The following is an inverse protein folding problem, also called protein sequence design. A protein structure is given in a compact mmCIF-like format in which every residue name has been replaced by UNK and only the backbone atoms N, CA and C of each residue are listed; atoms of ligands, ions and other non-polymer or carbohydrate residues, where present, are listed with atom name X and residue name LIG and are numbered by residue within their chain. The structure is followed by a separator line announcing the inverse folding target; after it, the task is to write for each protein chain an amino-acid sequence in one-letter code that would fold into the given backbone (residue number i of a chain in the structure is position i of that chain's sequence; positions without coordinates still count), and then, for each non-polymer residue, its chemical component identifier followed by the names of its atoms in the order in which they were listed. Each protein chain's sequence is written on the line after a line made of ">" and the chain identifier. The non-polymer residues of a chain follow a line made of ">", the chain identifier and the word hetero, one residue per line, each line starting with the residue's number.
data_IF_573079226012
#
_entry.id   IF_573079226012
#
_cell.length_a   1.000
_cell.length_b   1.000
_cell.length_c   1.000
_cell.angle_alpha   90.00
_cell.angle_beta   90.00
_cell.angle_gamma   90.00
#
_symmetry.space_group_name_H-M   'P 1'
#
loop_
_entity.id
_entity.type
_entity.pdbx_description
1 polymer ?
#
# COMPACT_ATOMS: atom_id res chain seq x y z
N UNK A 1 6.15 -3.60 -0.54
CA UNK A 1 7.47 -2.91 -0.11
C UNK A 1 8.47 -2.63 -1.76
N UNK A 2 8.71 -1.17 -1.53
CA UNK A 2 9.36 -0.59 -2.83
C UNK A 2 10.89 -0.50 -2.43
N UNK A 3 11.77 -0.49 -3.70
CA UNK A 3 13.35 -0.61 -3.44
C UNK A 3 13.69 0.40 -4.76
N UNK A 4 14.37 1.16 -4.45
CA UNK A 4 15.10 2.20 -5.25
C UNK A 4 16.23 1.98 -5.43
N UNK A 5 16.82 1.56 -6.97
CA UNK A 5 18.13 1.12 -7.15
C UNK A 5 18.47 1.92 -8.07
N UNK A 6 19.98 2.44 -8.13
CA UNK A 6 20.61 2.65 -9.66
C UNK A 6 20.37 2.44 -10.36
N UNK A 7 20.36 3.14 -11.96
CA UNK A 7 20.39 2.72 -13.24
C UNK A 7 21.16 1.69 -13.76
N UNK A 8 22.55 1.65 -13.28
CA UNK A 8 23.44 1.27 -13.45
C UNK A 8 23.68 -0.43 -12.78
N UNK A 9 22.31 -0.67 -11.99
CA UNK A 9 21.89 -1.74 -11.51
C UNK A 9 21.45 -2.86 -12.98
N UNK A 10 22.08 -3.93 -13.55
CA UNK A 10 21.33 -4.58 -14.51
C UNK A 10 20.07 -5.13 -14.36
N UNK A 11 18.93 -5.30 -15.19
CA UNK A 11 17.70 -6.20 -14.52
C UNK A 11 17.96 -7.81 -14.39
N UNK A 12 18.96 -8.27 -14.65
CA UNK A 12 19.23 -9.41 -14.45
C UNK A 12 20.09 -9.85 -13.54
N UNK A 13 20.39 -8.49 -12.64
CA UNK A 13 21.16 -8.82 -11.26
C UNK A 13 19.73 -8.80 -10.30
N UNK A 14 18.46 -7.89 -10.91
CA UNK A 14 17.46 -7.87 -10.45
C UNK A 14 16.37 -8.57 -9.90
N UNK A 15 16.42 -9.51 -11.46
CA UNK A 15 15.70 -10.99 -11.50
C UNK A 15 16.26 -11.91 -10.64
N UNK A 16 17.52 -11.85 -10.08
CA UNK A 16 18.14 -12.60 -9.16
C UNK A 16 17.72 -12.67 -8.12
N UNK A 17 16.54 -13.65 -7.20
CA UNK A 17 16.46 -13.74 -5.70
C UNK A 17 17.76 -13.72 -5.08
N UNK A 18 19.06 -13.94 -5.56
CA UNK A 18 19.67 -13.48 -4.06
C UNK A 18 20.79 -12.53 -4.53
N UNK A 19 20.60 -11.82 -5.28
CA UNK A 19 21.15 -10.28 -5.86
C UNK A 19 19.97 -9.27 -4.31
N UNK A 20 18.91 -9.45 -5.56
CA UNK A 20 17.88 -9.12 -4.15
C UNK A 20 17.94 -9.00 -2.73
N UNK A 21 18.22 -10.54 -2.43
CA UNK A 21 17.85 -10.84 -0.85
C UNK A 21 19.46 -10.58 -0.18
N UNK A 22 20.71 -10.23 -0.61
CA UNK A 22 21.88 -9.39 -0.46
C UNK A 22 21.47 -7.59 -0.52
N UNK A 23 20.59 -6.97 -1.01
CA UNK A 23 20.66 -6.10 -1.29
C UNK A 23 19.66 -5.16 0.25
N UNK A 24 18.45 -5.99 0.22
CA UNK A 24 17.47 -6.10 1.05
C UNK A 24 17.59 -6.30 2.33
N UNK A 25 18.95 -7.13 2.48
CA UNK A 25 19.33 -8.07 3.70
C UNK A 25 18.20 -8.95 4.30
N UNK A 26 17.05 -9.62 3.33
CA UNK A 26 16.01 -10.61 3.88
C UNK A 26 15.38 -10.98 2.65
N UNK A 27 15.03 -12.50 2.69
CA UNK A 27 14.36 -13.27 1.43
C UNK A 27 13.52 -12.13 0.75
N UNK A 28 13.42 -12.21 -0.73
CA UNK A 28 12.31 -11.18 -1.06
C UNK A 28 12.27 -11.37 -2.69
N UNK A 29 10.65 -11.47 -3.05
CA UNK A 29 10.47 -11.40 -4.32
C UNK A 29 10.05 -10.79 -4.54
N UNK A 30 10.27 -10.52 -6.42
CA UNK A 30 9.55 -9.31 -7.23
C UNK A 30 8.16 -9.80 -7.06
N UNK A 31 7.24 -8.19 -7.86
CA UNK A 31 6.17 -8.66 -7.27
C UNK A 31 5.27 -8.00 -8.61
N UNK A 32 4.75 -8.31 -9.26
CA UNK A 32 4.08 -6.96 -10.42
C UNK A 32 3.04 -6.34 -10.25
N UNK A 33 3.38 -4.90 -9.50
CA UNK A 33 2.50 -4.02 -9.19
C UNK A 33 2.62 -2.85 -9.93
N UNK A 34 4.23 -1.92 -10.98
CA UNK A 34 4.09 -1.20 -11.59
C UNK A 34 2.83 -1.12 -12.91
N UNK A 35 2.38 0.00 -13.28
CA UNK A 35 1.97 -0.17 -14.59
C UNK A 35 2.79 0.57 -15.49
N UNK A 36 2.99 0.15 -16.53
CA UNK A 36 3.99 0.28 -17.70
C UNK A 36 3.33 1.47 -18.29
N UNK A 37 4.46 2.32 -18.50
CA UNK A 37 3.50 3.78 -19.51
C UNK A 37 2.90 3.14 -20.56
N UNK A 38 2.33 3.77 -21.20
CA UNK A 38 1.42 3.34 -22.18
C UNK A 38 2.02 3.84 -23.67
N UNK A 39 2.93 4.59 -23.54
CA UNK A 39 3.65 5.05 -24.55
C UNK A 39 5.08 4.66 -24.95
N UNK A 40 5.24 3.64 -23.74
CA UNK A 40 6.64 2.86 -23.97
C UNK A 40 6.54 2.07 -25.50
N UNK A 41 8.06 2.34 -26.14
CA UNK A 41 8.20 1.50 -27.58
C UNK A 41 8.70 0.21 -26.70
N UNK A 42 8.30 -0.98 -27.43
CA UNK A 42 8.43 -2.30 -27.71
C UNK A 42 9.92 -2.84 -27.06
N UNK A 43 11.02 -2.10 -28.16
CA UNK A 43 12.63 -2.25 -27.74
C UNK A 43 13.25 -1.85 -26.12
N UNK A 44 11.74 -0.86 -25.79
CA UNK A 44 12.34 -0.22 -24.66
C UNK A 44 11.52 -1.67 -22.93
N UNK A 45 11.13 -3.06 -23.53
CA UNK A 45 10.07 -3.63 -22.85
C UNK A 45 11.33 -4.44 -22.05
N UNK A 46 12.58 -4.76 -22.72
CA UNK A 46 13.66 -5.30 -21.80
C UNK A 46 14.21 -4.72 -20.64
N UNK A 47 13.88 -3.17 -20.37
CA UNK A 47 14.27 -2.73 -19.30
C UNK A 47 13.24 -2.71 -18.20
N UNK A 48 12.18 -3.39 -17.93
CA UNK A 48 11.31 -3.48 -17.16
C UNK A 48 11.72 -4.94 -16.63
N UNK A 49 11.38 -5.15 -15.72
CA UNK A 49 11.36 -6.36 -14.86
C UNK A 49 9.91 -6.97 -14.71
N UNK A 50 9.72 -8.27 -14.64
CA UNK A 50 8.83 -9.23 -14.79
C UNK A 50 7.79 -8.24 -15.55
N UNK A 51 7.64 -8.40 -16.82
CA UNK A 51 6.66 -7.55 -17.66
C UNK A 51 5.49 -8.36 -18.06
N UNK A 52 4.64 -8.05 -17.21
CA UNK A 52 3.05 -9.11 -17.85
C UNK A 52 2.19 -8.48 -18.79
N UNK A 53 1.92 -9.07 -19.39
CA UNK A 53 0.76 -8.24 -20.38
C UNK A 53 -0.17 -9.20 -20.03
N UNK A 54 -1.13 -8.09 -19.17
CA UNK A 54 -2.87 -8.44 -18.72
C UNK A 54 -3.58 -8.83 -20.35
N UNK A 55 -4.88 -9.64 -19.80
CA UNK A 55 -5.62 -10.00 -20.74
C UNK A 55 -6.27 -8.74 -20.98
N UNK A 56 -6.92 -7.99 -20.03
CA UNK A 56 -7.54 -6.48 -20.12
C UNK A 56 -6.90 -5.60 -18.71
N UNK A 57 -7.12 -4.23 -18.98
CA UNK A 57 -6.27 -2.86 -18.35
C UNK A 57 -5.03 -2.58 -18.77
N UNK A 58 -4.26 -2.34 -17.95
CA UNK A 58 -2.68 -1.89 -17.75
C UNK A 58 -1.88 -2.68 -17.51
N UNK A 59 -0.64 -2.95 -18.41
CA UNK A 59 0.54 -3.79 -18.58
C UNK A 59 1.26 -3.24 -17.00
N UNK A 60 1.17 -4.37 -16.82
CA UNK A 60 1.83 -4.58 -15.28
C UNK A 60 3.69 -4.88 -15.44
N UNK A 61 4.53 -4.63 -14.32
CA UNK A 61 5.74 -5.05 -14.18
C UNK A 61 6.18 -4.99 -13.12
N UNK A 62 6.91 -5.64 -12.09
CA UNK A 62 7.35 -5.64 -10.81
C UNK A 62 8.48 -4.16 -10.86
N UNK A 63 9.11 -3.76 -11.75
CA UNK A 63 9.54 -2.39 -11.98
C UNK A 63 10.49 -2.46 -12.94
N UNK A 64 11.51 -1.01 -12.88
CA UNK A 64 12.39 -0.78 -13.74
C UNK A 64 12.27 0.71 -14.20
N UNK A 65 13.29 1.50 -14.53
CA UNK A 65 13.39 2.64 -14.66
C UNK A 65 12.03 3.48 -14.22
N UNK A 66 11.85 4.66 -13.61
CA UNK A 66 10.63 5.53 -13.50
C UNK A 66 10.12 6.06 -14.96
N UNK A 67 10.88 6.70 -15.26
CA UNK A 67 10.37 7.50 -16.85
C UNK A 67 9.52 6.58 -17.99
N UNK A 68 9.39 4.98 -17.05
CA UNK A 68 8.83 3.99 -18.61
C UNK A 68 7.96 3.50 -17.63
N UNK A 69 7.52 3.93 -16.04
CA UNK A 69 6.16 3.54 -15.34
C UNK A 69 5.35 4.63 -15.41
N UNK A 70 3.92 4.48 -15.26
CA UNK A 70 2.72 5.31 -15.22
C UNK A 70 2.46 5.40 -13.68
N UNK A 71 3.62 5.76 -13.19
CA UNK A 71 3.02 6.37 -11.43
C UNK A 71 1.82 6.77 -11.37
N UNK A 72 1.55 8.31 -12.16
CA UNK A 72 0.65 9.43 -12.05
C UNK A 72 -0.75 8.81 -12.04
N UNK A 73 -1.21 7.55 -13.63
CA UNK A 73 -2.25 6.67 -13.73
C UNK A 73 -2.29 5.89 -12.39
N UNK A 74 -1.47 5.33 -12.12
CA UNK A 74 -1.58 4.23 -10.85
C UNK A 74 -1.96 5.47 -9.63
N UNK A 75 -1.67 6.09 -9.43
CA UNK A 75 -2.16 7.59 -8.08
C UNK A 75 -3.59 8.11 -8.65
N UNK A 76 -3.85 8.19 -9.82
CA UNK A 76 -5.30 8.60 -9.99
C UNK A 76 -6.31 7.35 -10.21
N UNK A 77 -5.76 6.07 -10.42
CA UNK A 77 -6.60 4.40 -10.45
C UNK A 77 -6.81 4.27 -8.95
N UNK A 78 -6.26 4.18 -8.09
CA UNK A 78 -5.97 4.29 -6.79
C UNK A 78 -6.68 5.18 -5.82
N UNK A 79 -6.48 6.43 -6.15
CA UNK A 79 -7.76 7.41 -5.58
C UNK A 79 -9.19 7.11 -5.88
N UNK A 80 -9.20 6.41 -7.62
CA UNK A 80 -10.81 6.69 -7.95
C UNK A 80 -11.55 5.27 -7.20
N UNK A 81 -10.33 4.09 -7.06
CA UNK A 81 -11.09 3.10 -6.77
C UNK A 81 -11.01 2.88 -4.62
N UNK A 82 -10.15 4.09 -4.14
CA UNK A 82 -10.89 4.01 -2.93
C UNK A 82 -11.72 4.99 -2.66
N UNK A 83 -11.89 6.26 -3.52
CA UNK A 83 -13.33 6.97 -3.74
C UNK A 83 -14.68 5.64 -3.66
N UNK A 84 -14.75 4.97 -4.81
CA UNK A 84 -15.94 4.02 -4.89
C UNK A 84 -15.70 3.08 -3.55
N UNK A 85 -14.91 2.56 -3.27
CA UNK A 85 -14.65 2.18 -1.89
C UNK A 85 -15.25 3.37 -0.53
N UNK A 86 -15.35 4.02 -0.27
CA UNK A 86 -15.65 4.97 0.22
C UNK A 86 -16.89 4.92 0.33
N UNK A 87 -17.45 5.39 -0.95
CA UNK A 87 -19.13 5.29 -1.14
C UNK A 87 -19.64 3.90 -0.47
N UNK A 88 -19.14 3.16 -0.39
CA UNK A 88 -19.93 1.74 -0.62
C UNK A 88 -19.95 1.52 1.37
N UNK A 89 -18.67 2.10 1.82
CA UNK A 89 -18.58 1.96 3.32
C UNK A 89 -19.62 2.55 3.76
N UNK A 90 -19.63 3.86 3.47
CA UNK A 90 -20.58 5.25 3.73
C UNK A 90 -22.22 4.45 3.61
N UNK A 91 -22.08 3.74 2.69
CA UNK A 91 -23.52 2.82 2.32
C UNK A 91 -23.89 1.92 3.85
N UNK A 92 -22.81 1.46 3.93
CA UNK A 92 -22.67 -0.08 5.23
C UNK A 92 -23.01 0.70 6.31
N UNK A 93 -22.54 1.60 6.51
CA UNK A 93 -22.08 1.90 8.44
C UNK A 93 -23.39 3.08 8.69
N UNK A 94 -24.13 3.33 7.55
CA UNK A 94 -25.21 4.48 7.73
C UNK A 94 -26.27 4.51 8.91
N UNK A 95 -26.23 5.09 10.01
CA UNK A 95 -27.14 4.51 10.97
C UNK A 95 -26.24 4.46 12.04
N UNK A 96 -25.29 3.92 12.32
CA UNK A 96 -24.03 4.14 13.04
C UNK A 96 -23.18 4.94 14.06
N UNK A 97 -22.99 5.45 14.94
CA UNK A 97 -22.29 5.98 15.44
C UNK A 97 -20.90 5.72 14.91
N UNK A 98 -20.15 6.88 15.02
CA UNK A 98 -18.86 6.58 14.79
C UNK A 98 -17.78 5.86 15.85
N UNK A 99 -17.12 4.67 15.32
CA UNK A 99 -16.51 4.27 16.36
C UNK A 99 -15.03 4.81 16.31
N UNK A 100 -14.79 3.98 17.47
CA UNK A 100 -13.29 4.62 17.99
C UNK A 100 -12.36 3.28 16.97
N UNK A 101 -11.00 3.93 16.88
CA UNK A 101 -10.22 2.98 15.97
C UNK A 101 -9.52 2.05 16.68
N UNK A 102 -8.86 1.48 16.19
CA UNK A 102 -8.09 -0.15 16.39
C UNK A 102 -6.97 0.17 17.35
N UNK A 103 -6.22 1.58 17.29
CA UNK A 103 -5.26 1.98 17.60
C UNK A 103 -5.23 2.61 19.33
N UNK A 104 -6.73 2.95 19.49
CA UNK A 104 -7.22 3.40 21.06
C UNK A 104 -7.29 2.12 22.14
N UNK A 105 -7.93 0.93 21.46
CA UNK A 105 -8.07 -0.66 22.13
C UNK A 105 -6.54 -0.94 22.02
N UNK A 106 -5.66 -0.97 21.33
CA UNK A 106 -4.16 -1.56 21.17
C UNK A 106 -3.44 -0.34 22.73
N UNK A 107 -3.53 0.63 22.40
CA UNK A 107 -2.41 1.84 23.44
C UNK A 107 -3.63 1.13 24.92
N UNK A 108 -4.80 0.97 24.91
CA UNK A 108 -4.79 0.50 26.27
C UNK A 108 -4.91 -0.82 27.13
N UNK A 109 -4.18 -1.30 25.91
CA UNK A 109 -3.84 -3.21 26.03
C UNK A 109 -2.75 -2.68 26.66
N UNK A 110 -1.49 -2.38 25.77
CA UNK A 110 -0.04 -1.75 25.85
C UNK A 110 -0.02 -1.12 27.31
N UNK A 111 -0.54 -0.44 27.60
CA UNK A 111 -0.58 0.55 29.19
C UNK A 111 -0.78 -0.41 29.95
N UNK A 112 -1.95 -1.70 30.17
CA UNK A 112 -2.04 -2.89 31.53
C UNK A 112 -2.21 -3.93 30.68
N UNK A 113 -1.26 -4.67 30.24
CA UNK A 113 -1.84 -5.76 29.65
C UNK A 113 -1.76 -6.80 30.55
N UNK A 114 -2.23 -6.99 31.95
CA UNK A 114 -2.84 -7.59 32.67
C UNK A 114 -4.34 -7.70 32.90
N UNK A 115 -4.58 -6.41 32.92
CA UNK A 115 -5.81 -5.80 33.60
C UNK A 115 -6.35 -6.12 31.86
N UNK A 116 -6.11 -5.44 31.11
CA UNK A 116 -6.73 -5.12 29.23
C UNK A 116 -6.04 -6.78 28.54
N UNK A 117 -6.29 -7.49 28.35
CA UNK A 117 -5.41 -8.74 27.61
C UNK A 117 -6.08 -8.28 25.77
N UNK A 118 -5.44 -9.12 24.88
CA UNK A 118 -5.72 -8.50 23.59
C UNK A 118 -6.66 -9.08 23.23
N UNK A 119 -6.95 -10.13 23.46
CA UNK A 119 -8.01 -10.58 23.26
C UNK A 119 -9.62 -9.68 23.80
N UNK A 120 -9.59 -8.90 24.66
CA UNK A 120 -11.02 -8.20 25.82
C UNK A 120 -10.80 -6.94 24.34
N UNK A 121 -9.58 -6.26 23.95
CA UNK A 121 -9.25 -5.38 22.78
C UNK A 121 -9.85 -5.68 21.84
N UNK A 122 -9.73 -6.83 21.59
CA UNK A 122 -10.10 -7.25 20.06
C UNK A 122 -11.92 -7.80 19.94
N UNK A 123 -12.36 -8.37 21.06
CA UNK A 123 -13.63 -8.19 21.50
C UNK A 123 -14.64 -6.70 21.43
N UNK A 124 -13.63 -5.92 22.05
CA UNK A 124 -14.53 -3.87 22.21
C UNK A 124 -14.42 -3.32 21.36
N UNK A 125 -13.23 -3.38 20.22
CA UNK A 125 -13.19 -3.29 19.19
C UNK A 125 -14.63 -3.89 18.22
N UNK A 126 -14.13 -4.90 17.84
CA UNK A 126 -15.32 -5.79 17.45
C UNK A 126 -16.62 -5.58 17.57
N UNK A 127 -17.13 -5.67 18.69
CA UNK A 127 -18.54 -4.98 19.71
C UNK A 127 -18.92 -3.78 19.18
N UNK A 128 -18.23 -2.42 18.40
CA UNK A 128 -18.52 -1.41 18.34
C UNK A 128 -19.51 -2.03 16.91
N UNK A 129 -21.03 -1.04 16.84
CA UNK A 129 -22.22 -0.59 16.22
C UNK A 129 -21.55 -0.79 14.62
N UNK A 130 -20.63 0.05 14.11
CA UNK A 130 -19.65 0.40 13.07
C UNK A 130 -19.07 -0.81 12.26
N UNK A 131 -18.46 -1.07 13.39
CA UNK A 131 -17.93 -2.23 12.96
C UNK A 131 -18.38 -3.99 12.73
N UNK A 132 -19.31 -4.00 13.83
CA UNK A 132 -19.93 -4.98 13.29
C UNK A 132 -21.28 -4.54 12.02
N UNK A 133 -21.32 -3.52 11.79
CA UNK A 133 -22.10 -3.45 10.40
C UNK A 133 -21.03 -3.60 9.34
N UNK A 134 -19.66 -3.28 9.22
CA UNK A 134 -18.67 -3.82 8.49
C UNK A 134 -18.71 -5.33 8.62
N UNK A 135 -18.61 -5.66 9.42
CA UNK A 135 -18.31 -7.21 9.14
C UNK A 135 -19.73 -8.09 8.94
N UNK A 136 -20.75 -7.32 9.28
CA UNK A 136 -21.77 -8.21 8.19
C UNK A 136 -21.81 -7.84 7.02
N UNK A 137 -21.73 -6.66 6.67
CA UNK A 137 -21.52 -6.80 5.06
C UNK A 137 -20.34 -7.75 4.68
N UNK A 138 -19.26 -7.78 5.17
CA UNK A 138 -17.99 -8.52 4.69
C UNK A 138 -18.54 -10.39 4.40
N UNK A 139 -19.61 -10.36 5.43
CA UNK A 139 -20.07 -11.53 5.83
C UNK A 139 -21.06 -12.02 4.73
N UNK A 140 -21.85 -11.33 4.19
CA UNK A 140 -23.29 -11.11 3.58
C UNK A 140 -22.16 -11.02 1.99
N UNK A 141 -21.61 -10.18 1.61
CA UNK A 141 -21.14 -10.06 0.37
C UNK A 141 -20.11 -11.02 -0.49
N UNK A 142 -19.19 -11.82 0.67
CA UNK A 142 -18.25 -13.13 0.21
C UNK A 142 -17.08 -12.77 0.22
N UNK A 143 -16.62 -11.21 0.68
CA UNK A 143 -15.47 -9.80 -0.10
C UNK A 143 -15.67 -9.41 -1.43
N UNK A 144 -17.01 -9.51 -2.41
CA UNK A 144 -16.81 -8.92 -3.44
C UNK A 144 -16.33 -7.47 -3.65
N UNK A 145 -16.52 -6.47 -1.89
CA UNK A 145 -15.72 -5.29 -1.80
C UNK A 145 -15.85 -5.32 -0.15
N UNK A 146 -14.77 -6.40 0.07
CA UNK A 146 -14.28 -6.33 1.27
C UNK A 146 -14.07 -5.17 1.80
N UNK A 147 -14.37 -4.47 3.23
CA UNK A 147 -14.21 -3.31 3.75
C UNK A 147 -13.64 -3.98 5.20
N UNK A 148 -12.51 -3.11 5.35
CA UNK A 148 -10.96 -3.80 6.29
C UNK A 148 -11.31 -2.89 7.98
N UNK A 149 -11.70 -3.64 8.59
CA UNK A 149 -11.82 -2.53 10.15
C UNK A 149 -11.26 -1.87 10.61
N UNK A 150 -9.57 -2.48 9.73
CA UNK A 150 -8.27 -1.94 10.73
C UNK A 150 -8.05 -0.57 10.10
N UNK A 151 -9.17 -0.23 8.83
CA UNK A 151 -8.71 0.97 8.05
C UNK A 151 -9.70 1.98 8.18
N UNK A 152 -10.50 1.73 9.14
CA UNK A 152 -11.98 3.02 9.80
C UNK A 152 -11.33 4.07 10.33
N UNK A 153 -10.08 4.23 10.77
CA UNK A 153 -9.71 5.77 10.92
C UNK A 153 -9.15 6.22 9.96
N UNK A 154 -8.87 5.61 8.84
CA UNK A 154 -8.91 6.45 7.27
C UNK A 154 -10.43 6.73 6.29
N UNK A 155 -11.20 5.29 7.06
CA UNK A 155 -12.96 5.72 6.85
C UNK A 155 -13.42 6.79 7.32
N UNK A 156 -13.40 6.93 8.16
CA UNK A 156 -13.70 8.10 9.19
C UNK A 156 -13.34 9.24 9.11
N UNK A 157 -11.83 9.02 8.45
CA UNK A 157 -11.26 10.62 8.58
C UNK A 157 -11.85 11.61 7.39
N UNK A 158 -12.94 10.48 6.20
CA UNK A 158 -13.51 11.16 5.20
C UNK A 158 -13.30 10.47 3.50
N UNK A 159 -13.97 11.03 2.51
CA UNK A 159 -13.83 10.23 1.55
C UNK A 159 -12.38 11.21 0.53
N UNK A 160 -12.42 12.56 0.93
CA UNK A 160 -10.88 13.20 0.76
C UNK A 160 -9.87 12.46 1.42
N UNK A 161 -9.28 12.37 2.65
CA UNK A 161 -8.50 11.71 3.10
C UNK A 161 -8.51 10.38 2.97
N UNK A 162 -9.19 9.46 2.85
CA UNK A 162 -8.86 7.82 2.24
C UNK A 162 -8.89 8.21 0.46
N UNK A 163 -8.88 8.93 -0.13
CA UNK A 163 -8.49 8.97 -1.39
C UNK A 163 -7.58 9.31 -1.50
N UNK A 164 -6.79 10.43 -1.02
CA UNK A 164 -5.58 10.94 -0.77
C UNK A 164 -4.53 9.56 -0.47
N UNK A 165 -4.80 9.15 0.88
CA UNK A 165 -4.06 8.14 1.03
C UNK A 165 -4.41 6.88 0.31
N UNK A 166 -4.75 6.36 -0.16
CA UNK A 166 -5.03 5.30 -1.63
C UNK A 166 -3.89 5.57 -2.83
N UNK A 167 -4.13 6.97 -2.75
CA UNK A 167 -3.29 7.70 -4.05
C UNK A 167 -1.72 7.60 -3.86
N UNK A 168 -1.51 8.09 -2.27
CA UNK A 168 -0.23 7.44 -1.89
C UNK A 168 0.43 6.32 -2.04
N UNK A 169 -0.66 5.25 -1.24
CA UNK A 169 -0.43 3.66 -1.00
C UNK A 169 -0.04 3.01 -2.36
N UNK A 170 -0.60 3.29 -3.40
CA UNK A 170 -0.68 2.55 -4.38
C UNK A 170 0.90 2.50 -4.83
N UNK A 171 1.56 3.65 -4.68
CA UNK A 171 2.77 4.12 -5.47
C UNK A 171 4.09 3.21 -4.28
N UNK A 172 3.74 3.60 -2.95
CA UNK A 172 4.58 3.65 -1.86
C UNK A 172 5.06 2.27 -1.19
N UNK A 173 3.73 1.87 -0.91
CA UNK A 173 3.23 0.39 -0.26
C UNK A 173 3.67 0.60 1.14
N UNK A 174 3.91 0.01 1.69
CA UNK A 174 4.15 -0.25 3.58
C UNK A 174 5.54 0.27 3.82
N UNK A 175 6.76 0.23 2.89
CA UNK A 175 8.01 0.77 3.10
C UNK A 175 8.43 1.15 1.89
N UNK A 176 9.66 1.66 1.81
CA UNK A 176 10.75 2.38 0.51
C UNK A 176 11.90 1.90 0.99
N UNK A 177 12.83 1.48 0.41
CA UNK A 177 14.18 1.60 0.55
C UNK A 177 14.80 2.78 -0.89
N UNK A 178 15.12 3.23 0.32
CA UNK A 178 16.13 4.53 -0.39
C UNK A 178 17.39 4.24 -1.43
N UNK A 179 18.10 4.70 -2.33
CA UNK A 179 18.91 4.61 -3.35
C UNK A 179 20.36 4.78 -1.89
N UNK A 180 20.53 5.13 -1.07
CA UNK A 180 21.39 4.90 0.18
C UNK A 180 21.55 3.98 0.78
N UNK A 181 20.31 3.03 0.56
CA UNK A 181 19.83 2.13 1.87
C UNK A 181 19.34 2.00 2.95
N UNK A 182 18.95 3.36 3.02
CA UNK A 182 18.05 4.19 3.93
C UNK A 182 16.29 3.31 3.74
N UNK A 183 15.87 2.82 4.78
CA UNK A 183 14.60 2.21 4.87
C UNK A 183 13.85 3.07 5.36
N UNK A 184 12.72 3.79 4.54
CA UNK A 184 11.61 4.63 4.89
C UNK A 184 10.23 3.89 5.40
N UNK A 185 9.77 3.74 6.13
CA UNK A 185 8.35 2.95 7.00
C UNK A 185 7.71 3.91 8.32
N UNK A 186 6.31 3.30 8.12
CA UNK A 186 5.89 4.04 9.05
C UNK A 186 6.22 4.00 10.36
N UNK A 187 5.86 4.48 11.33
CA UNK A 187 6.33 4.57 12.99
C UNK A 187 5.77 3.58 13.35
N UNK A 188 4.34 3.66 12.80
CA UNK A 188 3.34 2.50 13.78
C UNK A 188 2.16 2.19 12.43
N UNK A 189 1.55 1.55 13.35
CA UNK A 189 0.03 1.22 11.82
C UNK A 189 -0.97 2.33 12.31
N UNK A 190 -0.78 3.65 13.02
CA UNK A 190 -1.63 4.51 12.93
C UNK A 190 -2.07 4.96 11.72
N UNK A 191 -3.18 5.68 11.28
CA UNK A 191 -3.10 6.26 10.12
C UNK A 191 -2.53 7.60 9.71
N UNK A 192 -1.84 8.66 10.83
CA UNK A 192 -1.22 9.42 11.03
C UNK A 192 0.35 8.91 10.64
N UNK A 193 0.77 7.83 11.05
CA UNK A 193 2.32 7.58 11.18
C UNK A 193 2.18 6.87 9.70
N UNK A 194 1.21 6.53 9.39
CA UNK A 194 1.04 6.17 7.60
C UNK A 194 1.44 7.24 6.24
N UNK A 195 0.67 7.83 7.07
CA UNK A 195 0.70 9.46 6.04
C UNK A 195 1.71 10.24 6.37
N UNK A 196 2.20 10.06 7.52
CA UNK A 196 3.60 10.65 7.36
C UNK A 196 4.46 10.13 6.71
N UNK A 197 4.97 8.74 7.19
CA UNK A 197 5.54 7.88 5.85
C UNK A 197 5.12 8.25 4.16
N UNK A 198 3.97 7.95 4.27
CA UNK A 198 3.97 8.22 2.50
C UNK A 198 3.76 9.43 2.02
N UNK A 199 3.93 10.45 2.85
CA UNK A 199 4.13 11.75 1.94
C UNK A 199 5.54 12.26 1.89
N UNK A 200 6.76 11.31 2.97
CA UNK A 200 7.75 11.61 2.77
C UNK A 200 8.41 10.85 2.09
N UNK A 201 7.70 9.49 1.50
CA UNK A 201 8.24 8.56 0.19
C UNK A 201 8.15 9.19 -1.03
N UNK A 202 6.59 9.52 -1.35
CA UNK A 202 6.58 9.91 -2.25
C UNK A 202 7.31 11.16 -2.69
N UNK A 203 7.55 12.10 -1.97
CA UNK A 203 8.24 13.57 -1.84
C UNK A 203 9.99 12.78 -2.94
N UNK A 204 10.56 11.96 -2.20
CA UNK A 204 11.73 10.72 -2.44
C UNK A 204 11.59 10.56 -3.27
N UNK A 205 10.61 9.72 -4.28
CA UNK A 205 10.17 8.70 -5.03
C UNK A 205 10.42 10.16 -6.41
N UNK A 206 9.56 11.03 -5.90
CA UNK A 206 9.69 12.34 -7.09
C UNK A 206 11.07 12.96 -6.47
N UNK A 207 11.65 12.95 -6.26
CA UNK A 207 12.96 13.33 -6.21
C UNK A 207 14.10 12.86 -7.01
N UNK A 208 13.83 11.61 -7.54
CA UNK A 208 14.93 10.83 -7.94
C UNK A 208 14.48 11.20 -9.59
N UNK A 209 15.95 11.02 -10.41
CA UNK A 209 16.30 10.87 -11.50
C UNK A 209 15.55 10.16 -12.08
N UNK A 210 14.70 10.37 -13.45
CA UNK A 210 13.76 9.41 -14.54
C UNK A 210 14.46 8.15 -14.79
N UNK A 211 15.97 8.35 -14.59
CA UNK A 211 16.68 6.80 -15.16
C UNK A 211 16.46 6.00 -13.99
N UNK A 212 16.69 6.17 -12.92
CA UNK A 212 16.70 5.60 -11.64
C UNK A 212 15.32 4.62 -11.66
N UNK A 213 15.72 3.07 -10.68
CA UNK A 213 14.83 2.21 -10.86
C UNK A 213 13.84 1.83 -9.59
N UNK A 214 12.65 1.73 -10.39
CA UNK A 214 11.94 1.26 -8.56
C UNK A 214 11.39 -0.13 -9.12
N UNK A 215 11.52 -0.94 -7.77
CA UNK A 215 11.32 -2.43 -7.95
C UNK A 215 10.07 -2.71 -7.02
N UNK A 216 8.98 -3.38 -7.12
CA UNK A 216 8.23 -3.48 -6.25
C UNK A 216 8.96 -5.25 -5.63
N UNK A 217 8.91 -5.17 -4.36
CA UNK A 217 9.27 -6.78 -3.75
C UNK A 217 8.27 -7.11 -2.56
N UNK A 218 7.73 -8.23 -2.58
CA UNK A 218 7.36 -8.95 -1.43
C UNK A 218 8.36 -9.67 -0.73
N UNK A 219 8.32 -9.82 0.71
CA UNK A 219 8.86 -10.55 1.64
C UNK A 219 8.36 -12.12 1.73
N UNK A 220 9.07 -12.77 2.13
CA UNK A 220 8.55 -14.20 2.00
C UNK A 220 8.15 -14.36 4.07
#
# INVERSE_FOLDING_TARGET
>A
MIVCVPDELSTQVLDSTRQLDRHIGATASSEARFWVNPNIHMWQNKHLIDLRKPKTGPRYCAGGPIRLLDLAGMRHGGALGASMRHQQWAGVVRGTRDARPWQDYLLRHLSDQVKYPVEQAIKDFEAQPRVLAMRAHNAATFGDVYLDPFELELLQAGPAAYANYHCMWVVCTDAVYTLNGARMQPASDSAADRLTYLSQAIRYVESLDPAQRLLAVTLA
#
